data_IF_705962163549
#
_entry.id   IF_705962163549
#
_cell.length_a   1.000
_cell.length_b   1.000
_cell.length_c   1.000
_cell.angle_alpha   90.00
_cell.angle_beta   90.00
_cell.angle_gamma   90.00
#
_symmetry.space_group_name_H-M   'P 1'
#
loop_
_entity.id
_entity.type
_entity.pdbx_description
1 polymer ?
#
# COMPACT_ATOMS: atom_id res chain seq x y z
N UNK A 1 -13.11 0.60 -10.93
CA UNK A 1 -12.57 -0.56 -10.91
C UNK A 1 -11.08 -1.01 -11.06
N UNK A 2 -10.69 -1.72 -10.31
CA UNK A 2 -9.31 -2.75 -10.06
C UNK A 2 -9.45 -3.34 -11.68
N UNK A 3 -8.59 -2.27 -12.29
CA UNK A 3 -7.84 -2.85 -13.83
C UNK A 3 -6.79 -3.64 -14.06
N UNK A 4 -5.88 -3.46 -12.81
CA UNK A 4 -4.18 -4.02 -12.92
C UNK A 4 -4.35 -5.32 -12.44
N UNK A 5 -3.35 -6.10 -13.42
CA UNK A 5 -3.47 -7.69 -13.48
C UNK A 5 -2.50 -7.95 -11.88
N UNK A 6 -2.29 -7.26 -11.18
CA UNK A 6 -1.16 -7.06 -10.37
C UNK A 6 -1.71 -7.28 -9.09
N UNK A 7 -2.17 -8.07 -8.56
CA UNK A 7 -2.52 -8.48 -7.07
C UNK A 7 -1.39 -7.53 -5.94
N UNK A 8 -0.25 -7.15 -6.20
CA UNK A 8 0.40 -6.39 -5.53
C UNK A 8 0.72 -5.10 -5.68
N UNK A 9 -0.14 -4.64 -6.27
CA UNK A 9 -0.20 -3.01 -7.35
C UNK A 9 -2.18 -3.01 -7.45
N UNK A 10 -2.72 -3.70 -6.40
CA UNK A 10 -4.09 -3.22 -6.57
C UNK A 10 -4.38 -2.03 -5.58
N UNK A 11 -5.47 -1.27 -6.18
CA UNK A 11 -5.61 0.26 -5.46
C UNK A 11 -5.99 0.09 -4.48
N UNK A 12 -6.62 -1.14 -3.76
CA UNK A 12 -7.14 -1.17 -2.50
C UNK A 12 -5.91 -1.71 -1.48
N UNK A 13 -4.36 -1.66 -2.23
CA UNK A 13 -3.27 -1.63 -1.04
C UNK A 13 -2.97 -0.70 -1.05
N UNK A 14 -2.79 0.32 -2.23
CA UNK A 14 -2.20 2.11 -1.96
C UNK A 14 -3.37 2.36 -0.97
N UNK A 15 -4.84 2.24 -1.14
CA UNK A 15 -6.07 2.96 -0.06
C UNK A 15 -5.41 2.23 1.47
N UNK A 16 -5.32 1.19 1.74
CA UNK A 16 -5.31 0.58 2.64
C UNK A 16 -3.86 0.99 3.31
N UNK A 17 -2.77 1.21 2.86
CA UNK A 17 -1.29 2.06 3.20
C UNK A 17 -1.71 3.41 3.56
N UNK A 18 -2.00 4.04 3.03
CA UNK A 18 -2.15 5.54 3.05
C UNK A 18 -3.29 5.95 4.76
N UNK A 19 -4.19 4.76 4.50
CA UNK A 19 -5.25 5.05 5.85
C UNK A 19 -4.45 4.07 7.00
N UNK A 20 -3.19 3.38 6.88
CA UNK A 20 -2.57 2.71 8.06
C UNK A 20 -1.31 3.88 8.38
N UNK A 21 -1.00 4.59 7.26
CA UNK A 21 0.10 5.64 7.45
C UNK A 21 -0.69 6.69 8.26
N UNK A 22 -1.97 7.10 7.96
CA UNK A 22 -2.49 7.92 8.71
C UNK A 22 -2.54 7.57 10.12
N UNK A 23 -2.33 6.41 10.65
CA UNK A 23 -2.99 5.46 11.92
C UNK A 23 -4.03 5.29 12.30
N UNK A 24 -4.42 4.55 10.86
CA UNK A 24 -5.94 3.60 10.87
C UNK A 24 -5.64 2.23 10.89
N UNK A 25 -6.28 1.41 11.65
CA UNK A 25 -6.05 -0.16 11.36
C UNK A 25 -7.13 -0.34 10.37
N UNK A 26 -6.47 -1.07 9.80
CA UNK A 26 -7.33 -1.65 8.22
C UNK A 26 -7.29 -3.45 8.38
N UNK A 27 -8.26 -3.81 7.93
CA UNK A 27 -8.26 -5.42 7.92
C UNK A 27 -8.87 -5.88 6.70
N UNK A 28 -8.07 -6.49 5.73
CA UNK A 28 -8.65 -6.93 4.76
C UNK A 28 -9.53 -8.16 4.99
N UNK A 29 -10.91 -8.07 4.77
CA UNK A 29 -12.16 -9.01 4.67
C UNK A 29 -12.08 -9.78 3.38
N UNK A 30 -11.94 -10.98 3.25
CA UNK A 30 -11.97 -12.22 2.51
C UNK A 30 -12.59 -13.17 2.84
N UNK A 31 -13.32 -14.26 2.15
CA UNK A 31 -14.20 -15.43 2.45
C UNK A 31 -13.15 -16.35 3.45
N UNK A 32 -14.30 -16.09 4.73
CA UNK A 32 -13.75 -17.03 5.95
C UNK A 32 -12.30 -16.70 6.67
N UNK A 33 -11.94 -15.36 6.06
CA UNK A 33 -10.44 -14.70 6.55
C UNK A 33 -10.06 -13.43 6.41
N UNK A 34 -9.79 -12.79 7.71
CA UNK A 34 -9.48 -11.12 8.02
C UNK A 34 -7.45 -11.64 8.07
N UNK A 35 -7.50 -10.32 7.48
CA UNK A 35 -5.92 -10.24 7.15
C UNK A 35 -5.81 -8.59 7.48
N UNK A 36 -4.60 -8.26 8.77
CA UNK A 36 -4.61 -7.26 9.31
C UNK A 36 -3.53 -6.63 7.73
N UNK A 37 -3.74 -5.23 7.54
CA UNK A 37 -2.75 -4.64 6.37
C UNK A 37 -1.96 -3.99 7.14
N UNK A 38 -0.42 -4.31 6.69
CA UNK A 38 0.63 -3.82 7.14
C UNK A 38 0.88 -3.10 6.03
N UNK A 39 1.98 -2.15 6.32
CA UNK A 39 2.66 -1.12 5.05
C UNK A 39 3.49 -1.93 4.10
N UNK A 40 2.97 -1.76 3.24
CA UNK A 40 3.75 -1.98 1.62
C UNK A 40 5.26 -1.98 2.25
N UNK A 41 6.07 -2.97 2.21
CA UNK A 41 7.56 -3.20 1.38
C UNK A 41 8.22 -1.64 0.66
N UNK A 42 7.31 -1.71 -0.24
CA UNK A 42 7.84 -0.69 -1.65
C UNK A 42 7.54 0.86 -1.04
N UNK A 43 7.00 0.60 0.13
CA UNK A 43 6.36 1.80 0.88
C UNK A 43 7.23 2.67 2.49
N UNK A 44 7.66 3.91 2.20
CA UNK A 44 7.79 4.42 3.97
C UNK A 44 6.87 5.63 3.69
N UNK A 45 7.73 5.86 5.89
CA UNK A 45 7.06 7.01 6.03
C UNK A 45 7.76 8.38 5.71
N UNK A 46 8.29 9.31 5.51
CA UNK A 46 9.18 10.10 5.43
C UNK A 46 9.06 11.03 6.90
N UNK A 47 10.00 11.75 6.49
CA UNK A 47 10.24 12.89 8.34
C UNK A 47 9.21 13.73 8.13
N UNK A 48 8.62 13.84 7.09
CA UNK A 48 7.30 15.20 7.06
C UNK A 48 5.86 14.38 8.03
N UNK A 49 5.92 13.01 8.11
CA UNK A 49 4.93 12.07 7.98
C UNK A 49 3.95 11.75 7.07
N UNK A 50 4.72 11.87 5.28
CA UNK A 50 4.10 11.42 4.56
C UNK A 50 4.17 9.81 4.30
N UNK A 51 3.08 9.46 2.98
CA UNK A 51 3.32 8.06 2.67
C UNK A 51 4.11 8.48 1.49
N UNK A 52 5.48 7.84 1.28
CA UNK A 52 6.18 7.98 -0.52
C UNK A 52 6.47 6.34 -0.56
N UNK A 53 6.63 6.45 -1.79
CA UNK A 53 6.25 4.79 -2.60
C UNK A 53 7.59 5.10 -3.14
N UNK A 54 8.35 4.22 -3.44
CA UNK A 54 10.04 4.15 -3.69
C UNK A 54 10.11 3.49 -4.78
N UNK A 55 10.68 4.06 -6.26
CA UNK A 55 10.93 3.34 -7.21
C UNK A 55 11.63 2.08 -7.02
N UNK A 56 11.42 0.82 -7.28
CA UNK A 56 12.80 -0.38 -7.47
C UNK A 56 13.88 0.53 -8.73
N UNK A 57 15.19 0.04 -8.02
CA UNK A 57 16.30 0.31 -8.38
C UNK A 57 15.82 0.17 -10.02
N UNK A 58 16.47 1.09 -10.75
CA UNK A 58 16.90 0.94 -12.33
C UNK A 58 15.58 1.40 -12.91
N UNK A 59 14.70 2.07 -12.55
CA UNK A 59 13.38 2.95 -12.94
C UNK A 59 13.48 4.40 -12.96
N UNK A 60 14.01 5.24 -13.99
CA UNK A 60 14.40 6.32 -14.37
C UNK A 60 13.33 7.15 -14.10
N UNK A 61 13.23 8.17 -12.50
CA UNK A 61 12.36 9.00 -12.42
C UNK A 61 12.12 9.90 -14.15
N UNK A 62 11.47 9.70 -15.10
CA UNK A 62 11.14 11.06 -15.81
C UNK A 62 10.56 12.26 -15.21
#
# INVERSE_FOLDING_TARGET
MCAETLWWRCHRRLIADALVAGGHQVIHLGVGKEQTHHLSEACRIDQSGLLVYDAPPGHPSG
#
